data_IF_116323928495
#
_entry.id   IF_116323928495
#
_cell.length_a   1.000
_cell.length_b   1.000
_cell.length_c   1.000
_cell.angle_alpha   90.00
_cell.angle_beta   90.00
_cell.angle_gamma   90.00
#
_symmetry.space_group_name_H-M   'P 1'
#
loop_
_entity.id
_entity.type
_entity.pdbx_description
1 polymer ?
#
# COMPACT_ATOMS: atom_id res chain seq x y z
N UNK A 1 -6.17 6.72 9.65
CA UNK A 1 -5.37 5.59 9.30
C UNK A 1 -5.07 4.51 9.33
N UNK A 2 -6.17 3.89 9.05
CA UNK A 2 -6.50 2.57 9.96
C UNK A 2 -6.24 1.46 8.89
N UNK A 3 -5.87 1.01 7.95
CA UNK A 3 -4.95 0.20 6.70
C UNK A 3 -3.57 -0.41 7.66
N UNK A 4 -2.84 0.66 7.98
CA UNK A 4 -1.36 0.09 8.43
C UNK A 4 -1.78 -0.77 9.83
N UNK A 5 -2.85 -0.09 10.87
CA UNK A 5 -3.00 -0.90 11.82
C UNK A 5 -2.74 -2.35 11.49
N UNK A 6 -3.89 -2.39 10.49
CA UNK A 6 -4.65 -3.87 10.12
C UNK A 6 -3.21 -4.76 9.36
N UNK A 7 -2.42 -3.77 8.27
CA UNK A 7 -1.45 -4.69 8.21
C UNK A 7 -0.33 -5.02 9.22
N UNK A 8 -0.09 -4.04 9.92
CA UNK A 8 0.94 -4.48 11.35
C UNK A 8 0.62 -5.51 12.37
N UNK A 9 -0.79 -5.70 12.48
CA UNK A 9 -1.30 -7.06 13.48
C UNK A 9 -1.29 -7.94 11.90
N UNK A 10 -1.09 -8.08 10.71
CA UNK A 10 -1.21 -9.23 10.11
C UNK A 10 -0.11 -9.61 9.73
N UNK A 11 1.00 -8.86 9.62
CA UNK A 11 2.36 -9.04 9.04
C UNK A 11 3.11 -10.08 9.91
N UNK A 12 3.10 -9.98 11.43
CA UNK A 12 3.65 -10.88 12.02
C UNK A 12 2.64 -12.17 12.36
N UNK A 13 1.66 -12.29 12.01
CA UNK A 13 0.88 -13.37 12.38
C UNK A 13 1.03 -13.84 11.08
N UNK A 14 0.92 -14.00 9.35
CA UNK A 14 2.14 -14.51 9.07
C UNK A 14 3.30 -14.54 8.67
N UNK A 15 4.26 -14.12 9.89
CA UNK A 15 6.02 -14.59 9.86
C UNK A 15 5.81 -15.38 10.82
N UNK A 16 4.43 -15.68 11.68
CA UNK A 16 4.46 -16.98 12.57
C UNK A 16 4.00 -18.47 11.83
N UNK A 17 2.98 -17.78 10.41
CA UNK A 17 2.29 -19.04 9.85
C UNK A 17 0.74 -19.03 10.57
N UNK A 18 0.27 -17.86 11.51
CA UNK A 18 -0.69 -18.88 11.87
C UNK A 18 -1.76 -18.04 10.62
N UNK A 19 -1.26 -16.95 9.32
CA UNK A 19 -2.09 -16.37 8.43
C UNK A 19 -1.23 -16.73 7.47
N UNK A 20 -2.34 -17.12 6.30
CA UNK A 20 -1.32 -17.24 5.11
C UNK A 20 -1.61 -16.20 4.15
N UNK A 21 -0.09 -15.85 3.59
CA UNK A 21 -0.31 -14.56 2.87
C UNK A 21 -1.48 -14.55 1.50
N UNK A 22 -2.25 -15.58 1.40
CA UNK A 22 -3.47 -15.88 0.34
C UNK A 22 -4.37 -14.91 1.16
N UNK A 23 -4.49 -15.38 2.77
CA UNK A 23 -5.94 -14.85 3.91
C UNK A 23 -5.65 -13.58 3.96
N UNK A 24 -4.17 -13.10 4.09
CA UNK A 24 -4.11 -11.25 4.51
C UNK A 24 -4.10 -10.46 2.88
N UNK A 25 -4.25 -11.35 2.02
CA UNK A 25 -4.53 -10.02 1.02
C UNK A 25 -5.49 -9.38 0.67
N UNK A 26 -6.95 -10.26 1.05
CA UNK A 26 -8.23 -10.14 0.70
C UNK A 26 -8.40 -9.02 1.62
N UNK A 27 -8.16 -9.54 3.01
CA UNK A 27 -8.00 -8.48 4.54
C UNK A 27 -7.45 -7.08 4.23
N UNK A 28 -6.10 -7.50 3.84
CA UNK A 28 -5.66 -5.94 3.22
C UNK A 28 -6.07 -4.79 2.25
N UNK A 29 -6.96 -5.89 1.12
CA UNK A 29 -7.48 -4.88 0.42
C UNK A 29 -8.89 -4.23 1.22
N UNK A 30 -9.99 -4.74 2.08
CA UNK A 30 -10.41 -4.43 3.04
C UNK A 30 -10.26 -3.44 3.72
N UNK A 31 -8.80 -3.63 4.36
CA UNK A 31 -8.88 -2.12 4.89
C UNK A 31 -8.25 -1.07 4.23
N UNK A 32 -7.52 -1.18 3.15
CA UNK A 32 -7.57 -0.01 2.19
C UNK A 32 -8.79 0.64 1.68
N UNK A 33 -9.91 -0.52 1.66
CA UNK A 33 -11.29 0.40 1.84
C UNK A 33 -11.92 0.70 2.67
N UNK A 34 -11.55 0.23 3.83
CA UNK A 34 -12.31 1.04 4.82
C UNK A 34 -11.33 2.34 5.07
N UNK A 35 -10.32 2.42 4.74
CA UNK A 35 -9.54 3.56 4.90
C UNK A 35 -10.28 4.62 4.05
N UNK A 36 -10.33 4.02 2.88
CA UNK A 36 -11.35 5.35 1.69
C UNK A 36 -12.41 6.32 2.33
N UNK A 37 -13.18 5.03 2.93
CA UNK A 37 -14.59 5.56 3.66
C UNK A 37 -14.42 6.15 4.63
N UNK A 38 -13.35 6.00 5.73
CA UNK A 38 -12.92 7.49 6.66
C UNK A 38 -12.91 8.75 5.87
N UNK A 39 -11.96 8.66 4.73
CA UNK A 39 -11.90 9.43 4.26
C UNK A 39 -12.73 10.44 3.53
N UNK A 40 -13.40 10.01 2.90
CA UNK A 40 -14.95 10.24 2.29
C UNK A 40 -15.61 10.83 3.97
N UNK A 41 -15.63 10.06 5.01
CA UNK A 41 -16.65 10.59 5.90
C UNK A 41 -15.55 11.72 6.63
N UNK A 42 -14.00 12.21 6.54
CA UNK A 42 -13.67 13.22 6.79
C UNK A 42 -13.58 14.16 5.66
N UNK A 43 -14.00 13.84 4.78
CA UNK A 43 -14.32 15.24 3.16
C UNK A 43 -16.02 15.47 3.63
N UNK A 44 -16.73 15.12 4.53
CA UNK A 44 -18.14 15.81 4.75
C UNK A 44 -18.34 16.58 5.83
N UNK A 45 -17.06 16.54 6.15
CA UNK A 45 -17.02 17.81 7.72
C UNK A 45 -15.85 18.66 7.48
N UNK A 46 -14.99 18.55 6.62
CA UNK A 46 -14.23 19.95 5.98
C UNK A 46 -14.85 21.10 5.36
N UNK A 47 -14.69 22.12 6.17
CA UNK A 47 -15.00 23.49 5.94
C UNK A 47 -14.49 24.41 5.00
N UNK A 48 -12.89 23.97 5.23
CA UNK A 48 -12.32 24.69 4.61
C UNK A 48 -11.61 23.39 2.92
N UNK A 49 -11.86 24.55 2.03
CA UNK A 49 -11.87 23.58 0.75
C UNK A 49 -12.85 22.42 0.31
N UNK A 50 -13.97 22.48 0.36
CA UNK A 50 -14.10 21.16 0.41
C UNK A 50 -14.81 20.12 -0.99
N UNK A 51 -14.72 21.04 -2.07
CA UNK A 51 -14.18 20.56 -2.77
C UNK A 51 -12.95 19.40 -3.13
N UNK A 52 -11.88 20.36 -2.69
CA UNK A 52 -10.64 19.50 -2.86
C UNK A 52 -10.54 18.49 -2.30
N UNK A 53 -11.11 18.79 -0.68
CA UNK A 53 -11.42 17.76 0.33
C UNK A 53 -11.94 16.20 -0.57
N UNK A 54 -13.53 16.36 -1.18
CA UNK A 54 -14.15 15.38 -1.75
C UNK A 54 -12.97 15.12 -2.94
N UNK A 55 -12.66 15.59 -3.77
CA UNK A 55 -11.66 15.41 -5.26
C UNK A 55 -10.83 14.53 -4.70
N UNK A 56 -9.86 14.40 -3.47
CA UNK A 56 -8.91 13.51 -2.95
C UNK A 56 -9.22 12.43 -2.34
N UNK A 57 -10.78 12.28 -1.55
CA UNK A 57 -11.31 11.28 -1.14
C UNK A 57 -11.92 10.22 -2.29
N UNK A 58 -12.54 10.76 -2.99
CA UNK A 58 -13.17 10.15 -4.49
C UNK A 58 -11.61 9.60 -5.31
N UNK A 59 -11.32 10.03 -5.55
CA UNK A 59 -9.88 9.72 -5.73
C UNK A 59 -8.93 8.50 -5.42
N UNK A 60 -8.85 8.73 -3.97
CA UNK A 60 -8.52 7.56 -3.28
C UNK A 60 -9.63 6.62 -3.24
N UNK A 61 -10.69 6.42 -3.28
CA UNK A 61 -11.91 5.57 -3.38
C UNK A 61 -11.65 4.72 -4.91
N UNK A 62 -11.61 5.42 -5.57
CA UNK A 62 -11.72 5.16 -7.27
C UNK A 62 -10.68 4.05 -7.34
N UNK A 63 -9.22 4.73 -7.31
CA UNK A 63 -7.98 4.00 -7.27
C UNK A 63 -7.86 2.97 -6.49
N UNK A 64 -8.30 2.79 -5.35
CA UNK A 64 -8.14 1.35 -4.53
C UNK A 64 -9.30 0.29 -5.12
N UNK A 65 -10.56 0.89 -5.75
CA UNK A 65 -11.95 0.11 -6.21
C UNK A 65 -11.13 -0.38 -7.61
N UNK A 66 -10.95 0.02 -8.66
CA UNK A 66 -10.34 -0.37 -9.61
C UNK A 66 -9.20 -0.82 -9.71
N UNK A 67 -8.29 -0.67 -8.50
CA UNK A 67 -7.05 -2.11 -8.34
C UNK A 67 -7.74 -3.11 -7.89
N UNK A 68 -8.86 -3.01 -6.95
CA UNK A 68 -9.23 -4.10 -6.56
C UNK A 68 -9.98 -5.28 -7.98
N UNK A 69 -10.49 -4.37 -8.46
CA UNK A 69 -11.41 -4.75 -9.84
C UNK A 69 -10.09 -5.39 -11.02
N UNK A 70 -9.72 -4.95 -10.85
CA UNK A 70 -8.28 -5.83 -11.47
C UNK A 70 -7.44 -6.72 -11.07
N UNK A 71 -7.29 -6.41 -9.52
CA UNK A 71 -6.00 -7.24 -9.08
C UNK A 71 -6.70 -8.50 -8.16
N UNK A 72 -7.96 -8.31 -8.11
CA UNK A 72 -8.55 -9.31 -6.92
C UNK A 72 -9.41 -10.10 -7.77
N UNK A 73 -10.27 -9.74 -8.81
CA UNK A 73 -11.50 -10.65 -9.30
C UNK A 73 -10.78 -12.43 -9.99
N UNK A 74 -9.87 -11.93 -10.90
CA UNK A 74 -8.67 -12.52 -11.83
C UNK A 74 -7.78 -13.34 -11.12
N UNK A 75 -7.89 -14.60 -11.09
CA UNK A 75 -7.05 -15.50 -10.35
C UNK A 75 -5.72 -15.42 -10.95
N UNK A 76 -5.13 -15.28 -11.87
CA UNK A 76 -3.89 -14.92 -12.53
C UNK A 76 -3.98 -13.93 -12.00
N UNK A 77 -3.85 -12.52 -12.31
CA UNK A 77 -3.79 -11.13 -11.77
C UNK A 77 -3.61 -11.36 -10.42
N UNK A 78 -4.26 -11.99 -9.06
CA UNK A 78 -4.15 -12.18 -8.21
C UNK A 78 -2.62 -12.95 -7.84
N UNK A 79 -2.34 -13.92 -8.92
CA UNK A 79 -1.15 -14.59 -8.21
C UNK A 79 0.01 -13.50 -8.16
N UNK A 80 0.29 -12.23 -9.21
CA UNK A 80 1.24 -11.56 -9.32
C UNK A 80 1.88 -10.89 -8.49
N UNK A 81 1.03 -10.21 -7.24
CA UNK A 81 1.34 -9.50 -5.94
C UNK A 81 1.36 -10.77 -5.06
N UNK A 82 0.94 -11.76 -5.05
CA UNK A 82 0.99 -12.68 -3.70
C UNK A 82 2.53 -13.41 -3.94
N UNK A 83 2.66 -13.87 -5.32
CA UNK A 83 4.09 -14.09 -5.81
C UNK A 83 5.40 -13.26 -5.49
N UNK A 84 4.72 -12.20 -5.83
CA UNK A 84 5.81 -11.15 -5.30
C UNK A 84 6.08 -10.99 -3.92
N UNK A 85 5.03 -10.93 -3.09
CA UNK A 85 5.42 -10.59 -1.52
C UNK A 85 5.88 -12.25 -1.50
N UNK A 86 5.68 -13.60 -1.73
CA UNK A 86 6.50 -14.86 -1.56
C UNK A 86 7.84 -14.44 -1.37
N UNK A 87 8.26 -13.90 -2.76
CA UNK A 87 9.53 -14.01 -2.88
C UNK A 87 10.43 -13.11 -2.40
N UNK A 88 9.74 -12.04 -2.19
CA UNK A 88 10.11 -11.11 -1.19
C UNK A 88 10.26 -11.05 0.17
N UNK A 89 9.70 -12.33 0.95
CA UNK A 89 9.91 -12.68 1.93
C UNK A 89 10.87 -13.42 2.01
N UNK A 90 10.96 -14.65 1.39
CA UNK A 90 11.82 -15.33 0.77
C UNK A 90 13.08 -15.16 1.02
N UNK A 91 13.36 -14.20 0.26
CA UNK A 91 14.69 -13.28 -0.11
C UNK A 91 14.79 -12.66 1.38
N UNK A 92 14.33 -11.94 1.87
CA UNK A 92 13.99 -11.50 3.65
C UNK A 92 14.82 -12.17 4.39
N UNK A 93 13.59 -13.70 4.13
CA UNK A 93 14.48 -14.52 5.13
C UNK A 93 16.16 -14.91 4.99
N UNK A 94 16.41 -15.20 3.99
CA UNK A 94 17.84 -15.41 3.33
C UNK A 94 18.72 -14.77 3.69
N UNK A 95 18.68 -13.47 3.68
CA UNK A 95 19.32 -12.04 3.87
C UNK A 95 18.70 -11.21 4.64
N UNK A 96 19.38 -11.24 5.61
CA UNK A 96 18.74 -10.16 7.12
C UNK A 96 19.29 -8.70 6.98
N UNK A 97 20.11 -8.51 6.16
CA UNK A 97 20.80 -7.19 5.19
C UNK A 97 19.96 -6.60 4.36
N UNK A 98 18.92 -7.37 3.55
CA UNK A 98 18.39 -7.17 2.66
C UNK A 98 17.15 -5.87 2.80
N UNK A 99 16.31 -6.13 4.17
CA UNK A 99 15.30 -5.44 4.06
C UNK A 99 15.83 -3.83 4.41
N UNK A 100 16.83 -4.08 4.93
CA UNK A 100 17.36 -2.68 5.71
C UNK A 100 18.12 -1.86 4.41
N UNK A 101 18.28 -2.76 3.17
CA UNK A 101 19.04 -2.18 2.26
C UNK A 101 17.99 -1.66 1.22
N UNK A 102 16.41 -2.22 1.34
CA UNK A 102 15.55 -2.31 0.63
C UNK A 102 14.89 -1.22 1.09
N UNK A 103 14.68 -0.68 2.29
CA UNK A 103 14.11 0.58 3.14
C UNK A 103 15.44 1.64 2.28
N UNK A 104 16.29 1.57 2.99
CA UNK A 104 17.61 2.84 2.55
C UNK A 104 17.14 3.22 1.13
N UNK A 105 16.58 2.44 0.16
CA UNK A 105 16.94 2.68 -1.32
C UNK A 105 15.23 3.41 -1.39
N UNK A 106 14.37 2.71 -1.09
CA UNK A 106 13.32 3.07 -1.50
C UNK A 106 12.82 4.12 -0.75
N UNK A 107 13.03 4.67 -0.12
CA UNK A 107 12.44 5.84 1.12
C UNK A 107 13.63 6.96 1.06
N UNK A 108 14.97 6.11 0.33
CA UNK A 108 15.48 7.68 0.77
C UNK A 108 16.76 7.57 -0.68
N UNK A 109 17.16 6.76 -1.45
CA UNK A 109 17.75 6.93 -2.56
C UNK A 109 17.00 7.51 -3.14
N UNK A 110 15.60 6.64 -4.37
CA UNK A 110 15.36 6.94 -5.22
C UNK A 110 13.85 8.20 -4.62
N UNK A 111 13.58 8.62 -4.09
CA UNK A 111 13.26 9.63 -3.85
C UNK A 111 13.79 11.08 -3.80
N UNK A 112 14.93 10.73 -3.03
CA UNK A 112 16.43 11.82 -3.22
C UNK A 112 16.39 11.93 -4.67
N UNK A 113 17.05 10.86 -5.50
CA UNK A 113 17.28 10.82 -6.85
C UNK A 113 16.00 11.94 -7.49
N UNK A 114 14.56 11.39 -7.57
CA UNK A 114 13.73 12.10 -8.14
C UNK A 114 13.71 13.37 -7.98
N UNK A 115 13.85 13.89 -6.75
CA UNK A 115 14.10 15.05 -6.10
C UNK A 115 14.88 15.54 -6.78
N UNK A 116 16.26 15.52 -6.75
CA UNK A 116 17.98 16.07 -7.29
C UNK A 116 17.24 16.30 -8.51
N UNK A 117 16.74 15.39 -9.13
CA UNK A 117 16.57 15.98 -10.95
C UNK A 117 15.33 16.69 -10.81
N UNK A 118 14.25 16.70 -10.05
CA UNK A 118 13.19 17.57 -10.11
C UNK A 118 13.65 19.06 -10.01
N UNK A 119 14.54 18.76 -9.02
CA UNK A 119 15.31 20.67 -8.58
C UNK A 119 16.30 21.28 -9.79
N UNK A 120 16.71 20.24 -10.37
CA UNK A 120 18.09 20.48 -11.70
C UNK A 120 17.45 20.59 -13.10
N UNK A 121 16.04 20.40 -12.90
CA UNK A 121 15.05 20.50 -13.61
C UNK A 121 14.68 22.17 -14.03
N UNK A 122 14.42 22.75 -12.56
CA UNK A 122 14.24 23.92 -12.77
C UNK A 122 14.60 25.06 -12.31
N UNK A 123 15.98 24.97 -11.89
CA UNK A 123 17.27 25.49 -12.18
C UNK A 123 17.09 25.96 -13.85
#
# INVERSE_FOLDING_TARGET
>A
QSSSITTSVLTPLVAVGLVSIEEMFPLTLGANIGTTVTGILAATVVTSNPVEAWQVALCHLFFNLFGIAIWYPIPVMRRVPLNMAKYLGSFTGKYTWFPLAYVGVVFFVIPGIVYGIAVAATS
#
